data_IF_019802013223
#
_entry.id   IF_019802013223
#
_cell.length_a   1.000
_cell.length_b   1.000
_cell.length_c   1.000
_cell.angle_alpha   90.00
_cell.angle_beta   90.00
_cell.angle_gamma   90.00
#
_symmetry.space_group_name_H-M   'P 1'
#
loop_
_entity.id
_entity.type
_entity.pdbx_description
1 polymer ?
#
# COMPACT_ATOMS: atom_id res chain seq x y z
N UNK A 1 7.31 8.45 -7.07
CA UNK A 1 8.20 7.90 -7.86
C UNK A 1 7.38 7.96 -9.57
N UNK A 2 7.66 8.50 -10.51
CA UNK A 2 7.06 8.99 -11.94
C UNK A 2 6.65 7.45 -12.59
N UNK A 3 7.54 6.36 -12.42
CA UNK A 3 7.76 5.52 -12.75
C UNK A 3 9.02 5.53 -14.19
N UNK A 4 9.96 6.43 -13.98
CA UNK A 4 10.75 6.66 -14.57
C UNK A 4 12.12 5.41 -14.54
N UNK A 5 12.25 4.83 -13.44
CA UNK A 5 13.07 4.13 -13.47
C UNK A 5 12.44 2.08 -13.22
N UNK A 6 11.51 2.09 -13.89
CA UNK A 6 10.85 1.05 -14.19
C UNK A 6 10.87 -0.14 -13.06
N UNK A 7 11.35 -1.26 -13.52
CA UNK A 7 11.49 -2.39 -12.89
C UNK A 7 13.68 -2.22 -12.04
N UNK A 8 14.11 -1.49 -12.32
CA UNK A 8 15.44 -1.75 -12.03
C UNK A 8 15.58 -1.19 -10.05
N UNK A 9 14.18 -1.09 -9.73
CA UNK A 9 14.00 -0.47 -8.37
C UNK A 9 13.73 -1.45 -7.61
N UNK A 10 14.24 -2.28 -7.10
CA UNK A 10 13.88 -3.57 -5.81
C UNK A 10 12.91 -3.62 -4.75
N UNK A 11 12.01 -4.01 -4.26
CA UNK A 11 11.12 -3.54 -3.27
C UNK A 11 11.20 -3.00 -2.22
N UNK A 12 12.33 -3.18 -1.60
CA UNK A 12 13.54 -2.85 -0.47
C UNK A 12 13.80 -1.08 -0.99
N UNK A 13 14.65 -1.13 -2.25
CA UNK A 13 14.68 0.44 -2.50
C UNK A 13 13.45 1.27 -2.68
N UNK A 14 12.56 0.63 -3.05
CA UNK A 14 11.46 1.14 -3.18
C UNK A 14 10.65 1.85 -2.13
N UNK A 15 10.77 0.69 -0.99
CA UNK A 15 10.24 1.09 0.05
C UNK A 15 10.96 1.96 0.91
N UNK A 16 12.17 1.99 0.92
CA UNK A 16 12.67 3.31 1.75
C UNK A 16 12.38 4.54 1.13
N UNK A 17 12.51 5.06 0.11
CA UNK A 17 11.71 6.07 -0.50
C UNK A 17 10.04 6.77 0.46
N UNK A 18 9.34 5.61 0.25
CA UNK A 18 7.69 6.03 0.93
C UNK A 18 8.57 6.02 2.32
N UNK A 19 9.34 5.14 3.05
CA UNK A 19 9.60 5.09 4.06
C UNK A 19 10.17 6.32 5.11
N UNK A 20 11.05 7.01 4.26
CA UNK A 20 11.47 8.30 4.87
C UNK A 20 10.62 9.53 4.71
N UNK A 21 9.39 9.05 3.63
CA UNK A 21 8.26 10.39 3.30
C UNK A 21 7.65 9.94 4.45
N UNK A 22 7.05 9.01 4.87
CA UNK A 22 6.27 8.72 6.27
C UNK A 22 7.24 9.11 7.28
N UNK A 23 8.15 9.11 7.66
CA UNK A 23 9.28 9.46 9.16
C UNK A 23 8.66 11.12 8.37
N UNK A 24 9.21 11.50 7.79
CA UNK A 24 9.08 13.17 7.62
C UNK A 24 7.62 13.46 8.38
N UNK A 25 6.40 12.85 7.12
CA UNK A 25 5.03 13.34 8.14
C UNK A 25 4.54 12.72 9.30
N UNK A 26 5.46 11.66 10.23
CA UNK A 26 5.42 11.88 11.25
C UNK A 26 5.00 12.37 12.44
N UNK A 27 6.18 13.54 12.19
CA UNK A 27 5.77 14.49 13.04
C UNK A 27 4.55 15.22 13.41
N UNK A 28 4.06 15.50 11.79
CA UNK A 28 2.57 15.96 12.20
C UNK A 28 1.85 15.31 12.76
N UNK A 29 1.94 13.84 12.32
CA UNK A 29 1.01 12.85 12.45
C UNK A 29 0.89 12.62 14.79
N UNK A 30 2.18 12.93 14.70
CA UNK A 30 1.79 13.03 16.47
C UNK A 30 1.83 14.23 17.26
N UNK A 31 1.65 15.49 16.79
CA UNK A 31 1.08 16.56 16.61
C UNK A 31 -0.24 16.63 16.64
N UNK A 32 -0.99 15.71 16.31
CA UNK A 32 -2.39 15.81 15.79
C UNK A 32 -3.34 14.43 16.63
N UNK A 33 -2.10 13.88 17.23
CA UNK A 33 -2.55 12.89 18.24
C UNK A 33 -3.37 13.67 19.63
N UNK A 34 -2.92 14.51 20.02
CA UNK A 34 -3.68 15.67 20.86
C UNK A 34 -4.64 16.49 20.59
N UNK A 35 -4.54 16.56 19.47
CA UNK A 35 -6.07 17.16 18.73
C UNK A 35 -7.44 16.42 18.42
N UNK A 36 -6.91 15.60 17.38
CA UNK A 36 -7.99 14.40 17.46
C UNK A 36 -8.34 13.39 18.34
N UNK A 37 -9.77 12.61 17.99
CA UNK A 37 -10.15 11.28 18.81
C UNK A 37 -9.66 10.33 17.56
N UNK A 38 -9.81 10.64 16.46
CA UNK A 38 -9.70 9.62 15.38
C UNK A 38 -8.49 10.04 14.44
N UNK A 39 -7.94 9.58 13.70
CA UNK A 39 -6.74 9.95 12.29
C UNK A 39 -7.09 8.85 11.96
N UNK A 40 -7.48 8.70 10.41
CA UNK A 40 -7.60 8.44 9.22
C UNK A 40 -6.92 8.31 8.45
N UNK A 41 -5.79 7.15 7.92
CA UNK A 41 -4.35 7.71 7.19
C UNK A 41 -4.92 6.66 5.59
N UNK A 42 -4.97 7.37 4.58
CA UNK A 42 -5.48 6.64 3.04
C UNK A 42 -4.14 6.54 2.75
N UNK A 43 -3.85 4.75 3.00
CA UNK A 43 -2.31 4.15 2.70
C UNK A 43 -1.55 4.61 4.18
N UNK A 44 -0.94 3.98 4.14
CA UNK A 44 0.46 3.69 5.13
C UNK A 44 1.48 3.24 4.86
N UNK A 45 1.75 2.24 6.50
CA UNK A 45 3.41 1.47 5.56
C UNK A 45 2.45 0.53 5.40
N UNK A 46 1.12 0.18 5.60
CA UNK A 46 0.26 -1.42 4.88
C UNK A 46 0.59 -1.13 3.19
N UNK A 47 0.44 0.30 2.90
CA UNK A 47 0.59 -0.03 1.45
C UNK A 47 1.57 -0.68 0.73
N UNK A 48 3.17 -0.41 1.46
CA UNK A 48 4.33 -0.88 0.82
C UNK A 48 4.22 -2.59 1.47
N UNK A 49 3.61 -3.27 2.41
CA UNK A 49 3.46 -4.27 2.84
C UNK A 49 2.64 -5.13 1.87
N UNK A 50 1.66 -4.43 0.62
CA UNK A 50 0.70 -5.11 0.07
C UNK A 50 1.74 -4.68 -1.55
N UNK A 51 1.79 -3.64 -1.84
CA UNK A 51 2.70 -3.30 -3.28
C UNK A 51 3.81 -3.62 -3.37
N UNK A 52 5.17 -3.69 -2.38
CA UNK A 52 6.37 -4.27 -2.44
C UNK A 52 6.62 -5.42 -2.06
N UNK A 53 5.74 -6.03 -1.37
CA UNK A 53 5.97 -7.19 -0.95
C UNK A 53 5.20 -8.31 -2.26
N UNK A 54 4.24 -7.91 -2.82
CA UNK A 54 3.48 -8.10 -3.94
C UNK A 54 4.55 -8.57 -5.22
N UNK A 55 5.59 -7.46 -5.00
CA UNK A 55 6.79 -8.02 -6.13
C UNK A 55 7.82 -8.97 -6.12
N UNK A 56 7.46 -9.57 -4.70
CA UNK A 56 8.59 -11.13 -4.55
C UNK A 56 8.11 -11.82 -4.59
N UNK A 57 8.49 -12.79 -5.81
CA UNK A 57 7.62 -14.45 -5.70
C UNK A 57 7.77 -15.24 -4.81
N UNK A 58 9.29 -15.42 -4.35
CA UNK A 58 9.57 -16.39 -3.13
C UNK A 58 8.93 -15.52 -1.74
N UNK A 59 8.10 -17.07 -1.62
CA UNK A 59 7.05 -16.29 0.07
C UNK A 59 8.06 -16.60 1.32
N UNK A 60 9.59 -16.80 1.44
CA UNK A 60 10.39 -16.45 2.45
C UNK A 60 10.66 -15.30 1.99
N UNK A 61 11.50 -15.13 1.21
CA UNK A 61 11.67 -13.75 0.55
C UNK A 61 11.06 -12.80 1.29
N UNK A 62 9.85 -12.53 0.85
CA UNK A 62 8.58 -11.77 1.12
C UNK A 62 8.32 -11.64 2.51
N UNK A 63 8.28 -13.25 3.13
CA UNK A 63 8.35 -13.12 4.71
C UNK A 63 9.23 -12.21 5.15
N UNK A 64 10.52 -12.07 5.05
CA UNK A 64 11.80 -11.86 5.69
C UNK A 64 11.67 -9.93 5.03
N UNK A 65 11.00 -10.01 4.19
CA UNK A 65 10.75 -8.38 3.11
C UNK A 65 9.79 -7.87 4.32
N UNK A 66 8.65 -8.31 4.82
CA UNK A 66 7.42 -7.59 5.65
C UNK A 66 8.39 -7.28 7.25
N UNK A 67 9.15 -8.66 7.74
CA UNK A 67 9.48 -8.48 8.79
C UNK A 67 10.88 -7.35 8.85
N UNK A 68 11.53 -6.96 8.16
CA UNK A 68 12.08 -5.66 7.74
C UNK A 68 11.54 -4.76 7.50
N UNK A 69 10.60 -4.32 6.77
CA UNK A 69 9.66 -3.39 6.74
C UNK A 69 8.97 -3.11 7.66
N UNK A 70 8.26 -3.98 8.52
CA UNK A 70 8.04 -3.50 10.33
C UNK A 70 9.18 -2.86 10.92
N UNK A 71 10.44 -3.53 10.93
CA UNK A 71 11.23 -3.70 11.82
C UNK A 71 11.77 -1.77 11.53
N UNK A 72 12.05 -1.44 10.18
CA UNK A 72 12.37 -0.08 9.60
C UNK A 72 11.97 0.94 9.99
N UNK A 73 10.34 0.61 9.29
CA UNK A 73 9.56 1.76 10.27
C UNK A 73 8.66 1.93 11.74
N UNK A 74 8.64 0.69 11.95
CA UNK A 74 8.49 0.79 13.38
C UNK A 74 9.39 0.97 14.23
N UNK A 75 10.27 0.12 14.04
CA UNK A 75 11.50 0.19 15.93
C UNK A 75 12.45 1.16 15.18
N UNK A 76 12.93 0.92 14.02
CA UNK A 76 14.26 2.13 13.56
C UNK A 76 13.58 3.75 13.74
N UNK A 77 12.53 4.01 12.23
CA UNK A 77 11.85 5.43 12.71
C UNK A 77 10.66 5.63 13.39
N UNK A 78 10.48 4.41 14.04
CA UNK A 78 9.43 5.12 15.26
C UNK A 78 8.70 5.46 14.84
N UNK A 79 7.93 5.64 13.50
CA UNK A 79 6.46 6.35 13.58
C UNK A 79 5.34 5.26 14.21
N UNK A 80 4.57 6.46 14.18
CA UNK A 80 3.20 5.44 14.49
C UNK A 80 2.62 4.38 14.10
N UNK A 81 2.11 3.59 15.05
CA UNK A 81 1.74 2.22 14.53
C UNK A 81 0.10 2.39 14.40
N UNK A 82 -0.67 2.22 13.24
CA UNK A 82 -2.10 2.35 13.28
C UNK A 82 -2.39 1.13 14.12
N UNK A 83 -3.55 1.79 15.32
CA UNK A 83 -4.24 0.66 16.00
C UNK A 83 -4.97 -0.06 15.12
N UNK A 84 -5.89 -0.04 13.61
CA UNK A 84 -6.56 -1.12 12.84
C UNK A 84 -6.29 -0.60 11.49
N UNK A 85 -5.90 -1.50 10.99
CA UNK A 85 -5.63 -1.50 9.26
C UNK A 85 -6.94 -1.68 8.44
N UNK A 86 -7.63 -1.20 7.60
CA UNK A 86 -8.77 -1.76 7.25
C UNK A 86 -8.45 -2.12 5.95
N UNK A 87 -8.64 -3.33 5.53
CA UNK A 87 -8.41 -3.71 4.37
C UNK A 87 -9.73 -3.54 3.32
N UNK A 88 -10.30 -2.99 2.42
CA UNK A 88 -11.23 -3.15 1.27
C UNK A 88 -10.86 -4.49 0.82
N UNK A 89 -11.82 -5.03 0.77
CA UNK A 89 -11.40 -6.76 0.08
C UNK A 89 -11.78 -6.31 -1.79
N UNK A 90 -11.38 -6.11 -2.89
CA UNK A 90 -12.09 -5.64 -4.00
C UNK A 90 -11.23 -7.08 -5.00
N UNK A 91 -11.57 -7.44 -5.67
CA UNK A 91 -11.19 -8.44 -7.08
C UNK A 91 -10.10 -7.47 -7.42
N UNK A 92 -9.01 -8.08 -7.94
CA UNK A 92 -8.56 -7.25 -9.29
C UNK A 92 -9.36 -6.95 -10.80
N UNK A 93 -10.31 -8.18 -11.04
CA UNK A 93 -11.06 -7.94 -12.22
C UNK A 93 -11.72 -6.35 -12.03
N UNK A 94 -13.08 -6.59 -10.60
CA UNK A 94 -13.24 -5.70 -10.23
C UNK A 94 -12.62 -4.14 -10.24
N UNK A 95 -11.48 -4.15 -9.69
CA UNK A 95 -10.53 -2.97 -9.01
C UNK A 95 -10.38 -2.66 -10.90
N UNK A 96 -10.43 -3.31 -11.74
CA UNK A 96 -9.72 -2.81 -12.99
C UNK A 96 -10.95 -1.65 -13.51
N UNK A 97 -12.19 -2.88 -13.69
CA UNK A 97 -13.41 -2.11 -14.11
C UNK A 97 -13.60 -1.02 -13.39
N UNK A 98 -13.48 -0.53 -12.31
CA UNK A 98 -13.83 0.81 -11.18
C UNK A 98 -12.69 1.71 -11.80
N UNK A 99 -11.55 1.25 -12.07
CA UNK A 99 -10.60 1.95 -13.02
C UNK A 99 -11.11 2.77 -14.22
N UNK A 100 -11.34 1.59 -14.88
CA UNK A 100 -11.79 2.31 -16.28
C UNK A 100 -12.90 3.07 -16.16
N UNK A 101 -13.95 2.62 -15.36
CA UNK A 101 -15.12 4.04 -14.78
C UNK A 101 -14.86 5.23 -14.41
N UNK A 102 -13.43 4.96 -14.11
CA UNK A 102 -13.16 6.53 -13.09
C UNK A 102 -12.02 7.72 -14.24
N UNK A 103 -12.01 6.98 -15.80
CA UNK A 103 -11.42 7.45 -16.77
C UNK A 103 -12.15 8.66 -17.72
N UNK A 104 -13.28 8.43 -17.59
CA UNK A 104 -14.41 8.91 -17.63
C UNK A 104 -15.55 10.17 -16.95
N UNK A 105 -14.40 10.10 -15.74
CA UNK A 105 -14.83 11.32 -14.89
C UNK A 105 -13.42 11.92 -14.95
N UNK A 106 -13.20 13.75 -15.34
CA UNK A 106 -12.75 14.40 -15.30
C UNK A 106 -11.54 14.88 -14.23
N UNK A 107 -10.56 13.53 -14.26
CA UNK A 107 -9.02 13.42 -13.76
C UNK A 107 -8.28 13.30 -14.82
N UNK A 108 -8.25 13.07 -15.87
CA UNK A 108 -7.70 12.96 -16.64
C UNK A 108 -7.15 14.19 -18.09
N UNK A 109 -8.07 15.32 -17.27
CA UNK A 109 -7.82 16.72 -18.46
C UNK A 109 -6.30 17.00 -18.59
N UNK A 110 -5.19 16.16 -18.30
CA UNK A 110 -4.10 16.64 -19.01
C UNK A 110 -3.02 15.43 -19.27
N UNK A 111 -4.38 14.07 -20.31
CA UNK A 111 -3.76 13.26 -20.56
C UNK A 111 -2.66 12.55 -20.23
N UNK A 112 -1.98 12.97 -19.31
CA UNK A 112 -1.26 11.54 -18.01
C UNK A 112 -2.24 9.85 -18.29
N UNK A 113 -1.33 9.29 -19.04
CA UNK A 113 -1.41 7.87 -19.41
C UNK A 113 -1.68 7.50 -17.80
N UNK A 114 -2.72 6.53 -17.76
CA UNK A 114 -2.96 5.95 -16.81
C UNK A 114 -1.38 5.19 -15.94
N UNK A 115 -1.54 5.03 -14.48
CA UNK A 115 -0.17 4.96 -13.54
C UNK A 115 -0.35 3.46 -14.04
N UNK A 116 1.26 3.01 -14.81
CA UNK A 116 1.74 2.04 -15.27
C UNK A 116 1.45 0.79 -14.46
N UNK A 117 1.24 0.65 -13.30
CA UNK A 117 0.94 0.11 -11.99
C UNK A 117 -0.47 -0.66 -11.90
N UNK A 118 -1.09 0.92 -12.57
CA UNK A 118 -2.80 0.57 -12.47
C UNK A 118 -3.41 -0.06 -13.66
N UNK A 119 -2.59 -0.22 -14.76
CA UNK A 119 -2.72 -0.96 -16.03
C UNK A 119 -2.32 -2.15 -16.04
N UNK A 120 -1.25 -2.44 -15.33
CA UNK A 120 -0.62 -4.07 -15.17
C UNK A 120 -1.60 -4.87 -14.19
N UNK A 121 -2.37 -5.82 -15.02
CA UNK A 121 -3.02 -6.63 -14.53
C UNK A 121 -2.32 -7.86 -13.10
N UNK A 122 -0.83 -8.28 -14.03
CA UNK A 122 -0.20 -9.14 -13.21
C UNK A 122 0.17 -8.68 -11.93
N UNK A 123 0.47 -7.43 -11.73
CA UNK A 123 0.61 -6.25 -10.49
C UNK A 123 -0.26 -6.35 -9.24
N UNK A 124 -1.85 -6.02 -10.14
CA UNK A 124 -3.10 -6.10 -8.99
C UNK A 124 -3.59 -7.49 -8.86
N UNK A 125 -2.78 -8.40 -9.47
CA UNK A 125 -3.09 -10.11 -9.01
C UNK A 125 -2.27 -10.02 -7.60
N UNK A 126 -0.87 -10.04 -7.92
CA UNK A 126 -0.10 -10.19 -7.06
C UNK A 126 -0.23 -9.36 -5.61
N UNK A 127 -0.70 -7.68 -5.57
CA UNK A 127 -0.90 -7.19 -4.85
C UNK A 127 -2.05 -7.34 -3.85
N UNK A 128 -3.07 -8.05 -4.58
CA UNK A 128 -4.47 -8.66 -4.11
C UNK A 128 -3.43 -9.96 -3.64
N UNK A 129 -3.32 -10.72 -3.62
CA UNK A 129 -2.71 -12.42 -2.98
C UNK A 129 -1.85 -11.13 -2.12
N UNK A 130 -0.87 -10.52 -1.86
CA UNK A 130 -0.30 -10.18 -0.99
C UNK A 130 -0.53 -9.77 -0.09
N UNK A 131 -1.85 -9.25 -0.47
CA UNK A 131 -2.71 -8.13 0.72
C UNK A 131 -3.78 -9.46 1.46
N UNK A 132 -4.00 -10.06 0.94
CA UNK A 132 -4.43 -11.84 1.78
C UNK A 132 -3.96 -11.93 2.41
N UNK A 133 -2.91 -12.39 1.98
CA UNK A 133 -1.74 -12.78 2.95
C UNK A 133 -1.39 -11.95 4.22
N UNK A 134 -1.20 -10.72 4.23
CA UNK A 134 -1.04 -9.83 4.82
C UNK A 134 -2.18 -9.52 6.25
N UNK A 135 -3.29 -9.83 5.32
CA UNK A 135 -4.36 -9.87 6.73
C UNK A 135 -4.70 -10.91 7.67
N UNK A 136 -4.37 -11.84 6.59
CA UNK A 136 -4.59 -12.87 7.44
C UNK A 136 -3.43 -13.32 8.26
N UNK A 137 -2.11 -12.48 8.69
CA UNK A 137 -1.01 -12.63 9.49
C UNK A 137 -0.74 -11.58 10.31
N UNK A 138 -1.68 -10.17 10.49
CA UNK A 138 -1.91 -9.13 11.43
C UNK A 138 -2.80 -9.68 11.99
N UNK A 139 -3.04 -9.01 13.33
CA UNK A 139 -3.72 -9.89 13.96
C UNK A 139 -4.69 -8.21 13.95
N UNK A 140 -3.63 -6.76 13.79
CA UNK A 140 -4.40 -5.73 13.69
C UNK A 140 -5.25 -5.06 12.56
N UNK A 141 -5.57 -6.21 11.30
CA UNK A 141 -6.03 -5.69 10.07
C UNK A 141 -7.90 -6.64 10.39
N UNK A 142 -8.01 -5.54 9.71
CA UNK A 142 -9.83 -6.14 9.60
C UNK A 142 -9.80 -6.28 8.37
N UNK A 143 -10.58 -7.27 7.21
CA UNK A 143 -10.79 -7.57 6.03
C UNK A 143 -12.35 -7.14 5.65
N UNK A 144 -13.00 -5.82 4.69
CA UNK A 144 -14.27 -5.69 4.29
C UNK A 144 -14.32 -6.07 3.01
N UNK A 145 -15.42 -6.93 2.58
CA UNK A 145 -15.55 -7.47 1.65
C UNK A 145 -16.39 -6.66 0.70
N UNK A 146 -16.12 -5.90 -0.33
CA UNK A 146 -16.61 -4.81 -1.05
C UNK A 146 -17.58 -5.37 -2.23
N UNK A 147 -17.77 -6.49 -2.86
CA UNK A 147 -18.00 -7.10 -3.86
C UNK A 147 -19.22 -7.99 -3.16
N UNK A 148 -19.75 -7.72 -1.85
CA UNK A 148 -21.09 -8.90 -1.44
C UNK A 148 -22.39 -7.89 -1.93
N UNK A 149 -23.27 -8.03 -2.44
CA UNK A 149 -24.58 -7.79 -2.34
C UNK A 149 -25.35 -7.16 -1.29
#
# INVERSE_FOLDING_TARGET
MNGDYGTDVTAKQASIFYAIDRYDDSFNLRNDYNKYDYIISNRYVSASMIHQAGKISDTIDRQEFLEWLSDLEYNIFKIPRPDKTIFLNVSPEMSQSLVMMKNDREYLKDGKKMDLHEADKNHLKNAHASAIEVVNKFDDWVKIDCESE
#
